data_IF_629377315512
#
_entry.id   IF_629377315512
#
_cell.length_a   1.000
_cell.length_b   1.000
_cell.length_c   1.000
_cell.angle_alpha   90.00
_cell.angle_beta   90.00
_cell.angle_gamma   90.00
#
_symmetry.space_group_name_H-M   'P 1'
#
loop_
_entity.id
_entity.type
_entity.pdbx_description
1 polymer ?
#
# COMPACT_ATOMS: atom_id res chain seq x y z
N UNK A 1 20.23 -37.72 -52.03
CA UNK A 1 19.99 -36.45 -51.82
C UNK A 1 18.47 -35.88 -51.36
N UNK A 2 17.46 -37.30 -51.28
CA UNK A 2 16.29 -36.83 -49.66
C UNK A 2 16.67 -37.28 -48.73
N UNK A 3 17.47 -38.26 -47.97
CA UNK A 3 17.87 -38.04 -46.85
C UNK A 3 18.21 -37.21 -45.82
N UNK A 4 18.99 -36.59 -46.42
CA UNK A 4 19.68 -35.25 -45.62
C UNK A 4 18.70 -34.05 -45.47
N UNK A 5 17.51 -34.27 -46.13
CA UNK A 5 16.77 -32.79 -46.15
C UNK A 5 16.03 -33.10 -44.49
N UNK A 6 15.43 -34.51 -44.16
CA UNK A 6 14.77 -34.96 -43.15
C UNK A 6 15.58 -34.91 -41.80
N UNK A 7 17.23 -35.18 -41.60
CA UNK A 7 17.78 -34.98 -40.61
C UNK A 7 17.93 -33.36 -40.22
N UNK A 8 18.23 -32.85 -41.33
CA UNK A 8 18.17 -30.79 -40.97
C UNK A 8 16.74 -30.87 -40.00
N UNK A 9 15.59 -30.86 -40.21
CA UNK A 9 14.09 -31.02 -40.09
C UNK A 9 14.48 -31.18 -38.47
N UNK A 10 14.68 -32.54 -38.59
CA UNK A 10 14.72 -32.99 -36.94
C UNK A 10 15.13 -32.49 -35.98
N UNK A 11 16.29 -31.93 -36.38
CA UNK A 11 17.90 -30.94 -35.13
C UNK A 11 16.81 -29.81 -35.47
N UNK A 12 16.13 -29.23 -36.12
CA UNK A 12 15.72 -28.05 -36.33
C UNK A 12 14.63 -27.92 -34.98
N UNK A 13 13.68 -28.96 -35.05
CA UNK A 13 12.97 -28.75 -34.33
C UNK A 13 12.69 -29.22 -33.05
N UNK A 14 14.02 -30.04 -32.74
CA UNK A 14 14.89 -30.18 -31.53
C UNK A 14 15.62 -29.12 -30.88
N UNK A 15 15.78 -28.17 -31.66
CA UNK A 15 16.29 -26.60 -31.02
C UNK A 15 15.65 -25.18 -31.04
N UNK A 16 14.33 -26.26 -31.47
CA UNK A 16 13.31 -25.04 -31.20
C UNK A 16 11.86 -25.60 -29.62
N UNK A 17 12.21 -26.62 -28.82
CA UNK A 17 12.05 -27.27 -28.13
C UNK A 17 12.86 -27.14 -27.17
N UNK A 18 13.82 -26.37 -27.16
CA UNK A 18 14.36 -26.48 -26.00
C UNK A 18 14.62 -25.04 -25.42
N UNK A 19 13.96 -24.01 -26.10
CA UNK A 19 13.50 -22.30 -25.85
C UNK A 19 12.24 -22.23 -25.30
N UNK A 20 11.39 -23.45 -25.12
CA UNK A 20 10.38 -23.19 -23.82
C UNK A 20 10.08 -23.63 -22.51
N UNK A 21 11.31 -24.21 -21.97
CA UNK A 21 11.43 -24.25 -20.86
C UNK A 21 11.43 -23.16 -19.77
N UNK A 22 10.34 -22.91 -19.67
CA UNK A 22 10.08 -21.81 -18.56
C UNK A 22 11.11 -21.60 -17.36
N UNK A 23 12.14 -20.96 -17.54
CA UNK A 23 13.03 -20.87 -16.53
C UNK A 23 12.62 -21.01 -15.59
N UNK A 24 12.32 -22.38 -14.14
CA UNK A 24 12.35 -21.89 -12.93
C UNK A 24 12.61 -21.45 -12.67
N UNK A 25 12.26 -20.69 -11.01
CA UNK A 25 13.41 -20.08 -10.29
C UNK A 25 14.24 -21.52 -9.65
N UNK A 26 15.36 -21.56 -9.27
CA UNK A 26 16.04 -22.63 -8.56
C UNK A 26 16.17 -22.15 -7.78
N UNK A 27 15.48 -22.16 -6.59
CA UNK A 27 15.68 -22.57 -5.11
C UNK A 27 17.16 -23.22 -4.71
N UNK A 28 17.83 -22.31 -4.01
CA UNK A 28 18.91 -23.36 -3.14
C UNK A 28 18.60 -24.52 -2.00
N UNK A 29 19.37 -25.62 -2.31
CA UNK A 29 19.14 -26.59 -1.34
C UNK A 29 20.27 -26.87 -0.36
N UNK A 30 20.21 -26.78 1.09
CA UNK A 30 21.39 -26.41 1.78
C UNK A 30 21.07 -26.00 3.28
N UNK A 31 21.96 -25.84 4.10
CA UNK A 31 21.95 -25.38 5.14
C UNK A 31 21.82 -23.89 4.92
N UNK A 32 21.83 -23.06 6.03
CA UNK A 32 21.32 -21.21 5.90
C UNK A 32 23.07 -21.21 5.89
N UNK A 33 24.20 -21.66 6.40
CA UNK A 33 25.45 -21.96 5.68
C UNK A 33 26.06 -21.80 4.86
N UNK A 34 26.02 -23.07 4.59
CA UNK A 34 26.39 -23.25 2.73
C UNK A 34 25.63 -22.20 1.96
N UNK A 35 24.24 -21.53 2.46
CA UNK A 35 23.75 -20.56 1.30
C UNK A 35 24.68 -19.71 1.74
N UNK A 36 25.13 -18.79 2.86
CA UNK A 36 25.65 -17.74 3.13
C UNK A 36 27.20 -18.10 2.31
N UNK A 37 27.70 -18.92 2.71
CA UNK A 37 29.10 -19.14 1.57
C UNK A 37 29.26 -19.27 0.55
N UNK A 38 28.23 -19.84 -0.15
CA UNK A 38 27.43 -19.80 -1.87
C UNK A 38 27.39 -18.13 -1.92
N UNK A 39 26.91 -17.53 -1.40
CA UNK A 39 26.52 -15.73 -1.65
C UNK A 39 28.08 -15.70 -1.51
N UNK A 40 28.54 -15.30 -0.39
CA UNK A 40 30.33 -14.67 -0.38
C UNK A 40 30.86 -15.69 -1.69
N UNK A 41 30.87 -16.43 -2.00
CA UNK A 41 31.90 -17.36 -3.47
C UNK A 41 31.44 -16.85 -4.77
N UNK A 42 29.97 -16.84 -4.61
CA UNK A 42 29.21 -16.26 -6.12
C UNK A 42 29.39 -14.30 -5.72
N UNK A 43 29.27 -14.01 -4.61
CA UNK A 43 29.04 -12.25 -4.67
C UNK A 43 27.73 -11.86 -4.78
N UNK A 44 26.92 -12.77 -4.44
CA UNK A 44 25.37 -12.62 -5.00
C UNK A 44 24.72 -12.22 -3.77
N UNK A 45 23.61 -11.43 -3.73
CA UNK A 45 22.92 -11.05 -2.84
C UNK A 45 22.12 -12.30 -2.24
N UNK A 46 21.35 -12.44 -1.32
CA UNK A 46 20.27 -13.98 -1.09
C UNK A 46 18.81 -13.25 -0.78
N UNK A 47 18.13 -13.92 -1.41
CA UNK A 47 16.82 -13.94 -1.47
C UNK A 47 15.96 -14.83 -0.74
N UNK A 48 15.32 -14.64 -0.16
CA UNK A 48 14.71 -16.03 0.97
C UNK A 48 13.30 -15.54 1.56
N UNK A 49 12.44 -16.44 1.21
CA UNK A 49 10.92 -16.77 1.35
C UNK A 49 11.12 -16.94 2.44
N UNK A 50 10.16 -16.73 3.19
CA UNK A 50 9.57 -17.69 4.89
C UNK A 50 8.09 -17.91 4.66
N UNK A 51 7.89 -19.06 4.68
CA UNK A 51 6.55 -19.25 4.46
C UNK A 51 5.98 -20.43 5.24
N UNK A 52 5.04 -20.94 5.35
CA UNK A 52 4.53 -22.19 6.25
C UNK A 52 3.20 -22.76 5.11
N UNK A 53 3.29 -24.56 5.34
CA UNK A 53 2.55 -25.33 4.95
C UNK A 53 0.87 -24.93 5.03
N UNK A 54 0.20 -24.39 4.43
CA UNK A 54 -1.23 -24.42 4.10
C UNK A 54 -1.50 -22.95 3.70
N UNK A 55 0.00 -21.87 3.72
CA UNK A 55 0.00 -20.58 3.47
C UNK A 55 -0.70 -20.48 2.26
N UNK A 56 -2.56 -20.05 1.43
CA UNK A 56 -3.13 -19.56 0.49
C UNK A 56 -1.86 -18.65 -0.25
N UNK A 57 -1.61 -17.56 0.07
CA UNK A 57 -0.97 -16.22 -0.57
C UNK A 57 0.75 -17.28 -1.07
N UNK A 58 1.21 -17.84 -0.08
CA UNK A 58 2.63 -18.32 -0.58
C UNK A 58 2.92 -19.47 -1.57
N UNK A 59 1.38 -20.51 -1.96
CA UNK A 59 1.23 -21.03 -2.46
C UNK A 59 0.68 -20.53 -4.07
N UNK A 60 0.31 -19.21 -4.31
CA UNK A 60 -0.17 -17.98 -5.41
C UNK A 60 1.39 -17.65 -5.66
N UNK A 61 2.28 -17.69 -4.90
CA UNK A 61 3.67 -17.03 -4.93
C UNK A 61 4.62 -18.57 -5.54
N UNK A 62 4.38 -19.61 -5.54
CA UNK A 62 4.83 -20.31 -6.33
C UNK A 62 4.51 -20.87 -7.57
N UNK A 63 2.91 -20.93 -7.71
CA UNK A 63 2.49 -21.10 -8.97
C UNK A 63 2.40 -20.22 -9.61
N UNK A 64 2.59 -19.04 -9.55
CA UNK A 64 1.72 -17.74 -10.23
C UNK A 64 2.87 -16.42 -10.37
N UNK A 65 3.90 -16.78 -9.56
CA UNK A 65 5.06 -15.69 -9.45
C UNK A 65 6.09 -15.96 -9.76
N UNK A 66 6.64 -16.90 -9.10
CA UNK A 66 7.92 -17.66 -9.35
C UNK A 66 8.41 -18.04 -10.47
N UNK A 67 7.52 -19.04 -10.76
CA UNK A 67 7.54 -19.69 -12.30
C UNK A 67 7.69 -18.37 -13.63
N UNK A 68 7.14 -17.09 -13.12
CA UNK A 68 7.40 -16.20 -14.45
C UNK A 68 9.07 -15.86 -14.86
N UNK A 69 9.03 -15.63 -15.77
CA UNK A 69 10.21 -15.57 -16.45
C UNK A 69 11.08 -14.42 -16.15
N UNK A 70 10.27 -13.35 -16.05
CA UNK A 70 10.76 -11.92 -15.96
C UNK A 70 11.37 -12.38 -13.75
N UNK A 71 10.85 -13.21 -13.12
CA UNK A 71 11.20 -13.45 -11.82
C UNK A 71 12.32 -14.04 -12.06
N UNK A 72 11.96 -15.55 -12.17
CA UNK A 72 13.02 -16.27 -12.50
C UNK A 72 14.45 -15.88 -12.46
N UNK A 73 14.08 -15.24 -14.10
CA UNK A 73 15.60 -14.33 -14.63
C UNK A 73 16.20 -14.31 -13.53
N UNK A 74 15.77 -13.23 -13.05
CA UNK A 74 16.10 -12.07 -12.13
C UNK A 74 16.91 -12.90 -10.12
N UNK A 75 15.98 -13.97 -10.31
CA UNK A 75 16.47 -14.89 -9.40
C UNK A 75 17.54 -15.62 -8.94
N UNK A 76 17.43 -16.20 -10.43
CA UNK A 76 18.29 -17.41 -10.66
C UNK A 76 20.09 -16.91 -11.10
N UNK A 77 19.94 -15.52 -12.08
CA UNK A 77 21.23 -14.85 -12.89
C UNK A 77 21.84 -13.98 -11.36
N UNK A 78 20.66 -13.34 -10.31
CA UNK A 78 21.14 -11.82 -9.69
C UNK A 78 21.71 -12.46 -7.92
N UNK A 79 20.72 -13.41 -7.56
CA UNK A 79 20.42 -13.99 -6.17
C UNK A 79 20.73 -15.03 -5.77
N UNK A 80 20.87 -15.93 -5.03
CA UNK A 80 20.71 -17.00 -4.25
C UNK A 80 19.36 -16.86 -3.37
N UNK A 81 18.15 -17.73 -4.30
CA UNK A 81 16.92 -18.06 -3.89
C UNK A 81 17.16 -19.23 -2.78
N UNK A 82 16.49 -18.66 -1.75
CA UNK A 82 16.43 -19.79 -0.20
C UNK A 82 14.62 -19.59 -0.08
N UNK A 83 14.26 -20.76 0.35
CA UNK A 83 12.93 -21.48 1.26
C UNK A 83 13.33 -21.92 2.64
N UNK A 84 12.77 -20.97 3.24
CA UNK A 84 12.39 -21.37 4.64
C UNK A 84 10.52 -21.77 5.07
N UNK A 85 10.67 -23.23 5.77
CA UNK A 85 9.26 -23.44 6.35
C UNK A 85 9.45 -23.18 7.50
N UNK A 86 8.63 -22.06 8.13
CA UNK A 86 9.10 -21.70 9.88
C UNK A 86 8.53 -22.90 10.64
N UNK A 87 7.86 -23.76 10.01
CA UNK A 87 7.28 -24.70 11.18
C UNK A 87 7.35 -26.24 10.62
N UNK A 88 8.12 -26.59 9.82
CA UNK A 88 8.94 -27.50 9.34
C UNK A 88 9.85 -28.15 10.32
N UNK A 89 10.06 -29.27 10.93
CA UNK A 89 11.46 -29.71 11.64
C UNK A 89 12.38 -29.75 11.00
N UNK A 90 13.49 -28.98 11.71
CA UNK A 90 14.71 -28.74 10.39
C UNK A 90 14.88 -27.20 10.37
N UNK A 91 13.64 -26.93 9.86
CA UNK A 91 13.60 -25.26 9.55
C UNK A 91 13.50 -24.22 10.69
N UNK A 92 12.24 -24.99 11.53
CA UNK A 92 11.88 -24.22 12.61
C UNK A 92 12.67 -23.50 13.70
N UNK A 93 13.48 -23.58 13.56
CA UNK A 93 14.53 -22.71 14.79
C UNK A 93 15.32 -21.43 14.04
N UNK A 94 15.54 -22.14 13.13
CA UNK A 94 16.11 -20.37 12.07
C UNK A 94 14.87 -19.82 11.45
N UNK A 95 14.02 -20.44 11.15
CA UNK A 95 12.30 -19.67 10.88
C UNK A 95 11.97 -18.79 11.54
N UNK A 96 12.10 -19.45 13.60
CA UNK A 96 11.27 -18.22 14.21
C UNK A 96 12.63 -17.68 14.88
N UNK A 97 13.89 -17.81 14.90
CA UNK A 97 15.05 -16.84 14.86
C UNK A 97 14.54 -15.37 14.08
N UNK A 98 14.28 -15.69 12.61
CA UNK A 98 14.10 -14.34 11.78
C UNK A 98 13.14 -13.80 11.88
N UNK A 99 12.13 -14.69 12.02
CA UNK A 99 10.48 -13.73 12.51
C UNK A 99 10.73 -13.25 13.80
N UNK A 100 11.78 -13.55 14.75
CA UNK A 100 12.14 -12.41 16.28
C UNK A 100 12.91 -11.58 15.95
N UNK A 101 14.06 -11.58 15.10
CA UNK A 101 14.38 -10.87 14.62
C UNK A 101 14.41 -9.36 13.51
N UNK A 102 12.82 -9.85 12.96
CA UNK A 102 12.15 -8.48 11.34
C UNK A 102 11.09 -8.59 12.02
N UNK A 103 10.44 -8.80 13.25
CA UNK A 103 9.14 -8.66 13.84
C UNK A 103 8.40 -9.33 12.57
N UNK A 104 8.39 -10.59 11.84
CA UNK A 104 7.36 -11.00 11.01
C UNK A 104 6.26 -12.13 11.79
N UNK A 105 5.35 -11.60 11.61
CA UNK A 105 3.95 -12.08 11.88
C UNK A 105 2.97 -12.68 10.77
N UNK A 106 2.95 -12.61 9.22
CA UNK A 106 2.64 -12.17 8.26
C UNK A 106 3.64 -13.02 6.96
N UNK A 107 2.86 -13.96 6.65
CA UNK A 107 3.74 -14.87 5.31
C UNK A 107 2.78 -14.52 3.74
N UNK A 108 3.35 -14.79 2.85
CA UNK A 108 4.58 -14.87 2.83
C UNK A 108 5.46 -13.59 3.13
N UNK A 109 7.14 -13.70 3.33
CA UNK A 109 7.58 -12.91 4.07
C UNK A 109 8.96 -12.82 3.43
N UNK A 110 9.60 -11.93 3.00
CA UNK A 110 11.36 -12.05 2.35
C UNK A 110 11.62 -11.22 2.75
N UNK A 111 12.80 -11.69 2.79
CA UNK A 111 14.35 -10.77 3.25
C UNK A 111 15.11 -11.43 2.00
N UNK A 112 15.85 -10.30 1.52
CA UNK A 112 17.04 -10.03 1.28
C UNK A 112 18.30 -9.44 2.10
N UNK A 113 19.49 -10.33 1.69
CA UNK A 113 20.83 -10.37 2.84
C UNK A 113 22.02 -10.11 1.66
N UNK A 114 22.63 -9.05 1.87
CA UNK A 114 23.80 -9.42 1.42
C UNK A 114 25.01 -10.42 1.42
N UNK A 115 25.63 -10.97 0.75
CA UNK A 115 26.84 -11.83 1.18
C UNK A 115 27.49 -12.01 2.69
N UNK A 116 27.68 -10.72 3.35
CA UNK A 116 27.88 -10.60 4.54
C UNK A 116 26.82 -10.96 5.41
N UNK A 117 25.77 -11.05 5.36
CA UNK A 117 23.97 -10.77 6.15
C UNK A 117 23.46 -9.85 6.42
N UNK A 118 24.10 -8.39 6.17
CA UNK A 118 23.78 -7.11 6.11
C UNK A 118 22.48 -7.08 5.32
N UNK A 119 21.25 -6.39 6.01
CA UNK A 119 19.99 -6.66 4.97
C UNK A 119 19.92 -5.48 4.64
N UNK A 120 19.05 -5.96 2.98
CA UNK A 120 18.86 -5.05 2.31
C UNK A 120 17.50 -4.46 2.72
N UNK A 121 16.66 -5.47 2.29
CA UNK A 121 15.31 -5.44 2.32
C UNK A 121 14.54 -6.57 3.19
N UNK A 122 13.51 -5.96 3.64
CA UNK A 122 12.48 -7.29 4.44
C UNK A 122 11.02 -6.33 4.12
N UNK A 123 10.13 -7.16 3.26
CA UNK A 123 8.74 -7.17 2.66
C UNK A 123 7.99 -8.45 2.84
N UNK A 124 6.80 -8.08 2.58
CA UNK A 124 6.00 -9.17 2.89
C UNK A 124 4.35 -8.80 2.04
N UNK A 125 3.98 -10.65 2.18
CA UNK A 125 2.26 -10.14 1.84
C UNK A 125 2.61 -11.16 -0.06
N UNK A 126 1.37 -11.41 -0.26
CA UNK A 126 1.49 -11.58 -1.70
C UNK A 126 2.06 -10.23 -2.75
N UNK A 127 3.36 -10.80 -3.62
CA UNK A 127 3.46 -10.15 -4.58
C UNK A 127 3.49 -10.16 -5.97
N UNK A 128 2.50 -9.56 -6.97
CA UNK A 128 2.45 -9.54 -8.19
C UNK A 128 3.71 -9.87 -9.05
N UNK A 129 3.64 -10.35 -9.95
CA UNK A 129 5.02 -10.07 -11.04
C UNK A 129 6.00 -8.84 -11.07
N UNK A 130 5.12 -7.64 -11.27
CA UNK A 130 5.74 -6.32 -11.34
C UNK A 130 6.21 -5.76 -9.98
N UNK A 131 5.49 -5.86 -8.85
CA UNK A 131 5.84 -5.80 -7.99
C UNK A 131 7.30 -6.41 -6.97
N UNK A 132 7.18 -7.59 -7.15
CA UNK A 132 8.44 -8.24 -6.98
C UNK A 132 9.57 -8.52 -7.33
N UNK A 133 9.58 -8.04 -9.43
CA UNK A 133 10.75 -7.82 -9.75
C UNK A 133 10.91 -6.34 -9.60
N UNK A 134 9.86 -5.09 -9.23
CA UNK A 134 10.45 -3.66 -8.48
C UNK A 134 11.42 -4.28 -7.56
N UNK A 135 11.00 -4.99 -6.61
CA UNK A 135 11.46 -5.28 -4.87
C UNK A 135 12.48 -5.75 -5.44
N UNK A 136 13.14 -6.60 -6.17
CA UNK A 136 14.63 -7.21 -6.46
C UNK A 136 15.60 -6.40 -7.19
N UNK A 137 14.91 -5.70 -8.45
CA UNK A 137 15.88 -4.25 -8.93
C UNK A 137 16.12 -3.83 -8.07
N UNK A 138 15.05 -3.13 -6.95
CA UNK A 138 15.80 -1.99 -6.40
C UNK A 138 16.84 -2.36 -5.20
N UNK A 139 16.58 -3.85 -4.75
CA UNK A 139 17.75 -4.42 -4.01
C UNK A 139 18.96 -4.63 -4.47
N UNK A 140 19.21 -5.04 -5.91
CA UNK A 140 20.21 -4.82 -6.77
C UNK A 140 20.67 -3.89 -6.67
N UNK A 141 20.00 -2.74 -6.59
CA UNK A 141 20.64 -1.21 -6.83
C UNK A 141 21.38 -0.91 -5.21
N UNK A 142 20.47 -0.93 -4.67
CA UNK A 142 21.16 -1.18 -2.94
C UNK A 142 22.13 -1.91 -2.70
N UNK A 143 22.45 -2.91 -3.38
CA UNK A 143 23.47 -3.79 -2.94
C UNK A 143 24.16 -3.22 -3.62
N UNK A 144 24.47 -2.68 -4.70
CA UNK A 144 25.18 -2.61 -5.63
C UNK A 144 26.20 -0.97 -5.43
N UNK A 145 25.35 -0.21 -3.89
CA UNK A 145 25.90 0.99 -4.19
C UNK A 145 26.01 0.72 -2.61
N UNK A 146 26.18 -0.08 -2.34
CA UNK A 146 26.82 -0.70 -0.40
C UNK A 146 25.27 -0.10 0.47
N UNK A 147 24.36 0.16 0.03
CA UNK A 147 23.70 0.21 0.62
C UNK A 147 22.23 -0.60 1.60
N UNK A 148 22.30 -1.06 3.05
CA UNK A 148 22.19 -1.48 3.51
C UNK A 148 21.53 -0.79 4.84
N UNK A 149 20.06 -1.50 5.44
CA UNK A 149 19.47 -1.34 6.27
C UNK A 149 20.19 -1.51 7.41
N UNK A 150 20.32 -1.04 9.08
CA UNK A 150 20.96 -1.06 10.07
C UNK A 150 20.26 -1.87 10.98
N UNK A 151 19.85 -2.87 10.55
CA UNK A 151 19.79 -4.35 11.24
C UNK A 151 20.88 -4.83 11.62
N UNK A 152 21.02 -4.77 12.68
CA UNK A 152 22.27 -5.69 13.47
C UNK A 152 22.65 -7.29 12.71
N UNK A 153 23.50 -7.67 12.00
CA UNK A 153 23.90 -8.71 11.56
C UNK A 153 23.53 -10.52 12.49
N UNK A 154 23.40 -9.76 13.59
CA UNK A 154 23.34 -11.07 14.89
C UNK A 154 21.70 -11.72 14.56
N UNK A 155 21.94 -12.20 14.64
CA UNK A 155 20.41 -13.18 15.39
C UNK A 155 20.02 -13.35 16.74
N UNK A 156 21.04 -13.29 17.59
CA UNK A 156 21.55 -13.37 18.74
C UNK A 156 21.27 -11.90 19.51
N UNK A 157 19.98 -11.49 19.28
CA UNK A 157 19.52 -10.15 19.84
C UNK A 157 19.08 -10.19 21.33
N UNK A 158 19.63 -9.63 22.10
CA UNK A 158 18.67 -9.43 24.02
C UNK A 158 17.39 -9.17 23.71
N UNK A 159 15.99 -8.94 23.13
CA UNK A 159 14.95 -8.40 23.21
C UNK A 159 14.38 -9.16 24.61
N UNK A 160 13.16 -7.88 24.72
CA UNK A 160 12.78 -8.19 25.95
C UNK A 160 12.24 -9.45 25.97
N UNK A 161 11.72 -9.36 26.90
CA UNK A 161 11.21 -10.89 27.57
C UNK A 161 9.38 -11.05 26.94
N UNK A 162 8.80 -9.64 27.11
CA UNK A 162 7.76 -9.50 26.53
C UNK A 162 7.25 -9.54 24.86
N UNK A 163 8.70 -9.80 24.60
CA UNK A 163 8.61 -9.21 23.05
C UNK A 163 8.88 -10.76 22.43
N UNK A 164 9.57 -11.80 23.14
CA UNK A 164 10.25 -12.98 22.93
C UNK A 164 9.29 -13.75 22.83
N UNK A 165 8.36 -13.62 23.84
CA UNK A 165 6.68 -14.48 24.23
C UNK A 165 5.82 -14.37 23.15
N UNK A 166 6.04 -12.84 23.00
CA UNK A 166 4.90 -13.01 21.63
C UNK A 166 4.91 -13.48 20.28
N UNK A 167 6.07 -13.94 20.19
CA UNK A 167 6.59 -14.79 18.80
C UNK A 167 6.34 -16.18 18.90
N UNK A 168 6.49 -16.34 20.00
CA UNK A 168 5.54 -17.78 20.61
C UNK A 168 4.32 -18.37 20.78
N UNK A 169 3.49 -17.50 21.69
CA UNK A 169 2.37 -17.21 21.74
C UNK A 169 1.25 -16.56 20.91
N UNK A 170 1.52 -15.29 20.26
CA UNK A 170 0.76 -14.71 19.27
C UNK A 170 0.31 -13.65 20.46
N UNK A 171 0.36 -13.50 21.96
CA UNK A 171 -0.51 -12.90 22.32
C UNK A 171 0.85 -11.56 22.78
N UNK A 172 0.26 -10.48 23.22
CA UNK A 172 1.23 -9.62 23.78
C UNK A 172 0.65 -9.39 25.21
N UNK A 173 1.52 -9.55 26.16
CA UNK A 173 1.41 -10.34 27.94
C UNK A 173 1.67 -8.90 28.50
N UNK A 174 2.27 -7.67 27.95
CA UNK A 174 2.39 -6.34 28.66
C UNK A 174 1.17 -5.37 28.32
N UNK A 175 1.07 -4.54 29.00
CA UNK A 175 -0.11 -3.81 28.65
C UNK A 175 0.11 -2.08 27.73
N UNK A 176 -0.09 -1.64 27.42
CA UNK A 176 0.45 -0.32 26.78
C UNK A 176 1.40 0.81 27.75
N UNK A 177 0.64 1.17 29.20
CA UNK A 177 1.49 1.21 30.39
C UNK A 177 2.99 0.83 30.25
N UNK A 178 3.11 -0.64 30.30
CA UNK A 178 4.95 -1.58 30.22
C UNK A 178 5.45 -1.45 29.38
N UNK A 179 4.68 -1.01 27.85
CA UNK A 179 5.29 -0.91 26.71
C UNK A 179 6.00 0.96 27.20
N UNK A 180 5.25 2.02 27.31
CA UNK A 180 5.45 3.06 27.65
C UNK A 180 6.73 3.12 28.02
N UNK A 181 6.58 2.90 29.74
CA UNK A 181 7.84 2.17 30.50
C UNK A 181 8.89 1.68 30.01
N UNK A 182 8.93 0.81 28.74
CA UNK A 182 10.34 -0.04 28.77
C UNK A 182 11.15 1.37 27.84
N UNK A 183 10.09 1.68 27.00
CA UNK A 183 10.72 2.74 25.89
C UNK A 183 10.80 3.78 26.52
N UNK A 184 10.32 4.51 27.69
CA UNK A 184 10.80 5.48 28.11
C UNK A 184 12.59 5.34 29.16
N UNK A 185 12.35 4.29 29.45
CA UNK A 185 13.87 3.73 30.05
C UNK A 185 14.58 3.30 29.02
N UNK A 186 14.55 3.08 27.76
CA UNK A 186 16.01 2.89 27.00
C UNK A 186 16.63 4.39 26.10
N UNK A 187 17.33 3.66 26.10
CA UNK A 187 18.70 5.12 26.17
C UNK A 187 17.84 6.20 24.16
N UNK A 188 18.18 4.88 23.46
CA UNK A 188 17.86 5.07 21.77
C UNK A 188 16.46 4.98 21.35
N UNK A 189 15.63 5.65 21.07
CA UNK A 189 14.61 5.51 20.68
C UNK A 189 14.45 5.42 19.14
N UNK A 190 15.80 5.37 18.34
CA UNK A 190 15.89 4.97 17.29
C UNK A 190 16.64 3.65 16.59
N UNK A 191 16.71 2.94 18.07
CA UNK A 191 17.47 1.31 17.71
C UNK A 191 16.54 0.29 17.72
N UNK A 192 17.44 -0.73 16.71
CA UNK A 192 16.74 -1.62 16.40
C UNK A 192 16.04 -2.34 16.97
N UNK A 193 15.62 -2.51 18.27
CA UNK A 193 14.41 -2.70 19.67
C UNK A 193 13.44 -1.40 19.68
N UNK A 194 14.09 -0.73 20.15
CA UNK A 194 12.88 0.88 20.33
C UNK A 194 11.96 0.56 18.71
N UNK A 195 12.65 0.56 17.53
CA UNK A 195 11.94 0.55 16.62
C UNK A 195 11.02 -0.69 16.23
N UNK A 196 11.10 -1.83 16.56
CA UNK A 196 11.02 -3.02 16.20
C UNK A 196 9.18 -3.07 17.08
N UNK A 197 9.66 -2.51 18.82
CA UNK A 197 8.62 -2.30 19.32
C UNK A 197 7.38 -0.85 18.86
N UNK A 198 7.87 0.13 18.77
CA UNK A 198 6.95 0.86 17.89
C UNK A 198 6.52 0.66 16.99
N UNK A 199 6.95 -0.04 16.24
CA UNK A 199 6.14 -0.72 14.53
C UNK A 199 5.24 -1.67 14.96
N UNK A 200 5.77 -2.70 15.98
CA UNK A 200 5.13 -3.82 16.25
C UNK A 200 3.77 -3.51 17.18
N UNK A 201 3.70 -2.92 18.00
CA UNK A 201 3.09 -3.00 19.56
C UNK A 201 2.42 -1.63 19.80
N UNK A 202 3.08 -0.47 19.29
CA UNK A 202 2.30 1.07 19.91
C UNK A 202 1.92 0.94 18.43
N UNK A 203 0.51 1.60 19.23
CA UNK A 203 -0.78 2.76 18.24
C UNK A 203 -1.02 3.89 18.62
N UNK A 204 -0.98 3.94 19.64
CA UNK A 204 -1.36 5.15 20.19
C UNK A 204 -0.22 5.94 21.61
N UNK A 205 -0.39 7.12 21.73
CA UNK A 205 0.35 7.76 22.75
C UNK A 205 1.76 8.57 22.64
N UNK A 206 2.35 8.91 23.33
CA UNK A 206 4.10 9.94 23.05
C UNK A 206 4.66 8.79 21.88
N UNK A 207 5.07 8.00 22.11
CA UNK A 207 5.61 6.83 21.68
C UNK A 207 5.15 6.59 19.82
N UNK A 208 3.79 6.50 19.72
CA UNK A 208 3.09 6.73 18.15
C UNK A 208 3.35 7.92 17.61
N UNK A 209 3.33 9.39 18.46
CA UNK A 209 3.56 10.07 17.96
C UNK A 209 5.02 10.27 17.60
N UNK A 210 6.04 10.05 18.35
CA UNK A 210 7.52 10.42 17.73
C UNK A 210 7.83 9.59 17.09
N UNK A 211 6.85 8.07 16.79
CA UNK A 211 7.20 7.45 15.56
C UNK A 211 6.70 7.79 13.99
N UNK A 212 5.92 8.68 14.18
CA UNK A 212 5.17 9.19 12.95
C UNK A 212 5.88 10.80 12.44
N UNK A 213 6.66 11.49 14.17
CA UNK A 213 7.61 12.15 13.91
C UNK A 213 8.55 12.18 13.10
N UNK A 214 9.09 10.50 13.22
CA UNK A 214 10.57 10.19 12.38
C UNK A 214 9.84 9.30 11.35
N UNK A 215 9.28 9.16 10.62
CA UNK A 215 9.17 8.23 10.13
C UNK A 215 9.83 8.61 8.52
N UNK A 216 10.14 9.02 8.13
CA UNK A 216 11.03 8.98 6.99
C UNK A 216 12.74 8.46 7.42
N UNK A 217 12.88 9.10 8.63
CA UNK A 217 14.06 8.55 9.40
C UNK A 217 14.11 6.84 9.18
N UNK A 218 12.98 6.51 9.89
CA UNK A 218 13.00 4.81 10.24
C UNK A 218 12.70 4.42 8.92
N UNK A 219 12.28 4.88 7.83
CA UNK A 219 12.43 4.60 6.73
C UNK A 219 13.54 4.17 6.02
N UNK A 220 14.54 5.02 5.87
CA UNK A 220 15.97 5.02 5.68
C UNK A 220 16.40 4.12 6.65
N UNK A 221 16.31 4.04 7.79
CA UNK A 221 16.62 3.22 8.52
C UNK A 221 16.83 1.52 9.06
N UNK A 222 15.40 1.40 8.48
CA UNK A 222 14.80 0.07 8.26
C UNK A 222 13.68 -0.77 7.40
N UNK A 223 13.78 0.40 6.62
CA UNK A 223 13.01 0.03 5.51
C UNK A 223 11.78 1.09 5.18
N UNK A 224 11.36 1.31 3.80
CA UNK A 224 9.95 1.97 3.04
C UNK A 224 8.96 1.28 3.75
N UNK A 225 9.33 -0.35 2.63
CA UNK A 225 7.70 -1.17 2.72
C UNK A 225 7.37 -1.47 3.90
N UNK A 226 8.46 -1.50 5.21
CA UNK A 226 8.27 -1.68 6.86
C UNK A 226 7.50 -0.92 7.17
N UNK A 227 7.70 0.66 6.98
CA UNK A 227 7.37 1.59 7.90
C UNK A 227 6.20 2.40 7.08
N UNK A 228 5.89 1.91 6.07
CA UNK A 228 4.61 2.27 5.46
C UNK A 228 3.64 1.37 5.80
N UNK A 229 3.57 0.51 5.57
CA UNK A 229 2.92 -0.74 5.97
C UNK A 229 2.53 -0.40 7.84
N UNK A 230 3.15 -0.34 8.57
CA UNK A 230 3.28 0.48 9.91
C UNK A 230 2.03 1.09 10.52
N UNK A 231 2.66 2.23 9.41
CA UNK A 231 2.18 3.85 9.39
C UNK A 231 0.59 3.27 9.70
N UNK A 232 0.05 2.31 8.55
CA UNK A 232 -1.41 2.48 8.21
C UNK A 232 -2.11 1.75 9.54
N UNK A 233 -1.75 1.43 10.21
CA UNK A 233 -2.06 0.96 11.64
C UNK A 233 -1.88 2.08 12.84
N UNK A 234 -1.45 3.31 12.71
CA UNK A 234 -1.48 4.83 13.41
C UNK A 234 -1.97 5.99 12.43
N UNK A 235 -2.71 5.19 11.64
CA UNK A 235 -3.63 6.43 10.85
C UNK A 235 -4.48 6.80 12.12
N UNK A 236 -5.03 5.92 12.54
CA UNK A 236 -6.38 6.42 13.51
C UNK A 236 -6.00 7.47 14.14
N UNK A 237 -4.86 7.03 15.25
CA UNK A 237 -4.22 7.82 15.92
C UNK A 237 -3.90 9.52 15.27
N UNK A 238 -3.26 9.77 14.35
CA UNK A 238 -2.63 10.55 13.63
C UNK A 238 -4.06 11.70 13.76
N UNK A 239 -5.20 10.77 13.48
CA UNK A 239 -6.12 12.02 12.68
C UNK A 239 -7.09 12.12 14.29
N UNK A 240 -7.26 11.38 15.14
CA UNK A 240 -7.48 12.03 16.63
C UNK A 240 -6.65 12.60 17.54
N UNK A 241 -5.32 12.53 17.20
CA UNK A 241 -4.31 13.60 17.92
C UNK A 241 -4.35 14.93 17.36
N UNK A 242 -4.38 14.79 16.11
CA UNK A 242 -4.58 16.39 15.21
C UNK A 242 -6.08 16.98 15.44
N UNK A 243 -7.37 16.47 15.25
CA UNK A 243 -8.38 16.59 16.21
C UNK A 243 -8.49 17.14 17.39
N UNK A 244 -8.59 16.35 18.36
CA UNK A 244 -8.06 16.34 19.59
C UNK A 244 -7.47 17.75 20.42
N UNK A 245 -5.97 17.59 19.58
CA UNK A 245 -5.02 18.85 19.93
C UNK A 245 -4.96 20.31 19.24
N UNK A 246 -5.60 19.87 17.88
CA UNK A 246 -5.78 21.32 17.20
C UNK A 246 -4.56 21.35 15.95
N UNK A 247 -3.78 20.80 16.58
CA UNK A 247 -2.01 20.29 15.46
C UNK A 247 -2.03 20.17 14.24
N UNK A 248 -2.64 20.65 13.51
CA UNK A 248 -2.88 20.28 12.06
C UNK A 248 -1.43 20.55 11.48
N UNK A 249 -0.57 21.29 12.03
CA UNK A 249 0.70 21.33 11.37
C UNK A 249 1.46 20.02 11.17
N UNK A 250 1.09 19.05 12.35
CA UNK A 250 1.53 17.28 12.69
C UNK A 250 1.10 16.79 11.79
N UNK A 251 -0.30 17.07 11.49
CA UNK A 251 -1.24 16.14 10.51
C UNK A 251 -0.83 16.15 8.61
N UNK A 252 -0.30 17.20 8.65
CA UNK A 252 0.21 18.08 7.44
C UNK A 252 1.82 17.40 7.15
N UNK A 253 2.82 17.17 8.20
CA UNK A 253 3.49 16.79 8.51
C UNK A 253 3.86 15.27 7.94
N UNK A 254 2.47 14.69 8.77
CA UNK A 254 2.13 13.33 8.50
C UNK A 254 1.58 12.50 6.93
N UNK A 255 1.15 13.65 6.68
CA UNK A 255 0.71 13.48 4.93
C UNK A 255 1.51 13.54 4.42
N UNK A 256 2.60 14.19 4.43
CA UNK A 256 3.60 14.35 3.11
C UNK A 256 4.78 13.20 3.48
N UNK A 257 4.59 12.73 4.68
CA UNK A 257 5.85 11.80 4.98
C UNK A 257 4.75 10.72 4.74
N UNK A 258 3.80 10.31 4.87
CA UNK A 258 3.41 8.85 3.88
C UNK A 258 2.97 8.99 2.87
N UNK A 259 3.20 10.37 1.71
CA UNK A 259 2.96 10.67 0.47
C UNK A 259 4.62 10.39 0.05
N UNK A 260 5.69 10.26 0.90
CA UNK A 260 6.75 9.85 0.42
C UNK A 260 7.05 8.69 0.40
N UNK A 261 6.64 7.73 0.92
CA UNK A 261 7.04 6.50 1.63
C UNK A 261 5.79 5.24 0.53
N UNK A 262 5.22 6.26 0.25
CA UNK A 262 3.88 5.62 -0.46
C UNK A 262 4.14 5.33 -2.24
N UNK A 263 3.92 4.37 -3.17
CA UNK A 263 4.21 4.72 -4.03
C UNK A 263 2.72 5.43 -4.86
N UNK A 264 3.00 6.41 -5.67
CA UNK A 264 2.25 7.23 -6.78
C UNK A 264 0.85 7.03 -6.96
N UNK A 265 0.67 5.96 -7.24
CA UNK A 265 -0.61 5.28 -7.94
C UNK A 265 -1.24 4.81 -6.52
N UNK A 266 -0.64 4.41 -5.72
CA UNK A 266 -1.56 4.22 -4.73
C UNK A 266 -1.48 5.54 -3.53
N UNK A 267 -0.71 6.31 -3.85
CA UNK A 267 -1.40 7.50 -2.93
C UNK A 267 -2.32 8.02 -3.67
N UNK A 268 -2.72 8.73 -4.80
CA UNK A 268 -3.18 8.99 -5.49
C UNK A 268 -4.86 8.20 -5.82
N UNK A 269 -5.00 6.83 -5.60
CA UNK A 269 -5.94 5.96 -5.40
C UNK A 269 -6.37 5.67 -3.91
N UNK A 270 -5.47 6.28 -2.42
CA UNK A 270 -5.95 5.89 -1.60
C UNK A 270 -5.80 7.41 -0.50
N UNK A 271 -5.29 8.52 -1.01
CA UNK A 271 -5.52 9.83 0.07
C UNK A 271 -6.43 9.97 0.05
N UNK A 272 -7.52 10.81 -0.43
CA UNK A 272 -8.71 11.10 -0.22
C UNK A 272 -9.40 10.45 0.76
N UNK A 273 -9.74 9.37 0.64
CA UNK A 273 -10.55 8.07 1.62
C UNK A 273 -10.05 7.53 2.78
N UNK A 274 -8.40 7.40 2.54
CA UNK A 274 -8.00 7.20 3.81
C UNK A 274 -6.77 8.01 4.23
N UNK A 275 -6.74 9.53 4.25
CA UNK A 275 -6.34 10.38 4.95
C UNK A 275 -7.36 11.86 5.27
N UNK A 276 -7.94 12.33 4.09
CA UNK A 276 -8.50 13.32 3.74
C UNK A 276 -9.99 13.15 4.74
N UNK A 277 -10.82 12.36 3.84
CA UNK A 277 -12.19 12.50 4.63
C UNK A 277 -12.22 11.70 6.02
N UNK A 278 -11.46 10.83 6.52
CA UNK A 278 -11.30 10.56 8.56
C UNK A 278 -10.95 11.81 8.80
N UNK A 279 -9.75 12.90 8.54
CA UNK A 279 -9.53 13.76 9.15
C UNK A 279 -10.65 15.29 9.52
N UNK A 280 -11.91 15.10 8.21
CA UNK A 280 -12.74 15.65 8.13
C UNK A 280 -14.07 15.41 8.82
N UNK A 281 -14.22 13.99 9.12
CA UNK A 281 -15.29 13.55 9.69
C UNK A 281 -14.76 14.19 11.05
N UNK A 282 -14.11 14.37 11.62
CA UNK A 282 -13.34 14.27 12.99
C UNK A 282 -13.23 15.75 13.61
N UNK A 283 -13.36 16.78 12.47
CA UNK A 283 -13.16 18.05 12.69
C UNK A 283 -13.84 18.99 12.31
N UNK A 284 -14.70 18.31 11.20
CA UNK A 284 -15.69 19.38 10.18
C UNK A 284 -14.59 20.05 9.26
N UNK A 285 -13.60 20.25 9.76
CA UNK A 285 -13.52 21.16 8.62
C UNK A 285 -13.14 21.18 7.67
N UNK A 286 -14.58 21.80 6.85
CA UNK A 286 -14.46 22.19 5.84
C UNK A 286 -13.58 22.92 4.72
N UNK A 287 -12.79 23.90 5.26
CA UNK A 287 -12.07 24.81 4.25
C UNK A 287 -10.78 24.14 4.11
N UNK A 288 -10.38 23.43 5.17
CA UNK A 288 -8.94 22.37 4.74
C UNK A 288 -9.51 20.92 4.41
N UNK A 289 -10.23 20.54 4.07
CA UNK A 289 -10.83 19.67 2.76
C UNK A 289 -10.66 20.21 1.19
N UNK A 290 -11.15 21.06 1.38
CA UNK A 290 -11.50 22.24 -0.06
C UNK A 290 -10.15 22.15 -0.59
N UNK A 291 -9.29 22.95 0.36
CA UNK A 291 -7.89 23.34 0.37
C UNK A 291 -7.32 21.89 0.11
N UNK A 292 -7.43 20.90 0.08
CA UNK A 292 -6.77 19.39 0.07
C UNK A 292 -7.23 18.81 -1.25
N UNK A 293 -8.65 18.79 -1.28
CA UNK A 293 -8.78 18.26 -3.00
C UNK A 293 -8.53 19.12 -4.02
N UNK A 294 -8.73 20.68 -3.74
CA UNK A 294 -8.01 21.79 -4.60
C UNK A 294 -6.79 21.21 -5.52
N UNK A 295 -5.41 21.37 -4.48
CA UNK A 295 -4.49 20.94 -4.50
C UNK A 295 -3.72 19.51 -4.71
N UNK A 296 -4.93 18.62 -4.48
CA UNK A 296 -4.52 16.79 -4.47
C UNK A 296 -4.25 16.68 -6.01
N UNK A 297 -3.30 15.64 -5.66
CA UNK A 297 -2.57 14.65 -7.20
C UNK A 297 -3.73 13.49 -7.28
N UNK A 298 -4.67 13.40 -6.50
CA UNK A 298 -5.36 12.08 -6.46
C UNK A 298 -6.24 12.04 -7.90
N UNK A 299 -6.23 10.61 -8.28
CA UNK A 299 -7.27 10.28 -8.91
C UNK A 299 -8.70 10.95 -9.06
N UNK A 300 -8.98 11.60 -10.05
CA UNK A 300 -9.96 12.43 -9.83
C UNK A 300 -11.81 11.63 -9.55
N UNK A 301 -11.82 10.64 -9.92
CA UNK A 301 -13.11 9.79 -8.88
C UNK A 301 -12.49 9.49 -7.32
N UNK A 302 -12.03 9.77 -7.01
CA UNK A 302 -11.64 9.67 -5.58
C UNK A 302 -11.70 11.47 -4.88
N UNK A 303 -11.75 12.14 -5.48
CA UNK A 303 -12.22 13.81 -5.32
C UNK A 303 -13.83 13.67 -5.87
N UNK A 304 -14.06 13.43 -6.94
CA UNK A 304 -15.21 13.73 -7.35
C UNK A 304 -15.94 12.45 -6.03
N UNK A 305 -16.13 11.78 -6.21
CA UNK A 305 -17.04 10.44 -4.81
C UNK A 305 -16.64 11.81 -3.61
N UNK A 306 -15.70 11.85 -2.72
CA UNK A 306 -15.98 13.21 -1.85
C UNK A 306 -16.41 14.16 -2.02
N UNK A 307 -16.88 14.74 -3.18
CA UNK A 307 -17.84 15.69 -3.23
C UNK A 307 -19.13 15.23 -3.31
N UNK A 308 -19.42 14.20 -3.37
CA UNK A 308 -20.66 13.64 -3.89
C UNK A 308 -21.18 13.69 -1.78
N UNK A 309 -20.53 13.31 -1.16
CA UNK A 309 -21.15 12.97 0.28
C UNK A 309 -21.00 14.56 0.46
N UNK A 310 -20.95 15.79 0.53
CA UNK A 310 -20.02 16.52 0.74
C UNK A 310 -21.58 17.69 0.54
N UNK A 311 -22.13 17.46 -0.39
CA UNK A 311 -23.25 17.98 -1.40
C UNK A 311 -24.44 18.37 -0.54
N UNK A 312 -24.64 16.69 -0.17
CA UNK A 312 -26.19 16.81 0.70
C UNK A 312 -25.76 17.41 2.04
N UNK A 313 -24.27 17.47 2.83
CA UNK A 313 -24.19 18.18 4.19
C UNK A 313 -24.30 19.94 3.95
N UNK A 314 -23.71 20.02 2.78
CA UNK A 314 -23.59 21.73 2.49
C UNK A 314 -24.75 22.05 1.55
N UNK A 315 -25.55 21.56 1.36
CA UNK A 315 -26.90 22.13 0.37
C UNK A 315 -27.45 23.10 0.46
N UNK A 316 -27.52 24.07 1.98
CA UNK A 316 -27.71 25.32 1.87
C UNK A 316 -26.39 26.39 1.66
N UNK A 317 -25.22 25.63 1.93
CA UNK A 317 -24.22 26.48 1.99
C UNK A 317 -23.59 26.85 0.52
N UNK A 318 -24.17 27.91 -0.01
CA UNK A 318 -23.77 28.83 -1.20
C UNK A 318 -22.00 28.56 -1.47
N UNK A 319 -21.25 29.00 -0.50
CA UNK A 319 -19.88 29.24 -0.69
C UNK A 319 -19.40 27.52 -0.85
N UNK A 320 -19.46 27.02 -0.15
CA UNK A 320 -18.95 25.24 -0.46
C UNK A 320 -19.71 24.78 -1.53
N UNK A 321 -20.93 24.82 -2.04
CA UNK A 321 -21.40 24.35 -3.27
C UNK A 321 -20.71 25.13 -4.27
N UNK A 322 -20.20 26.13 -4.30
CA UNK A 322 -19.46 27.09 -5.42
C UNK A 322 -17.99 26.22 -5.31
N UNK A 323 -17.20 25.96 -4.37
CA UNK A 323 -15.82 25.64 -4.11
C UNK A 323 -16.33 24.20 -4.79
N UNK A 324 -16.67 23.56 -4.44
CA UNK A 324 -17.34 22.51 -5.15
C UNK A 324 -17.76 22.47 -6.39
N UNK A 325 -18.37 22.94 -7.13
CA UNK A 325 -18.01 23.03 -8.62
C UNK A 325 -16.44 23.97 -9.58
N UNK A 326 -15.66 24.68 -8.73
CA UNK A 326 -14.33 25.06 -8.74
C UNK A 326 -13.88 23.47 -8.96
N UNK A 327 -13.78 22.55 -8.08
CA UNK A 327 -13.63 21.57 -8.19
C UNK A 327 -13.86 20.48 -9.61
N UNK A 328 -14.88 20.61 -9.98
CA UNK A 328 -15.31 20.07 -11.08
C UNK A 328 -14.33 20.42 -12.57
N UNK A 329 -15.27 21.97 -12.59
CA UNK A 329 -14.85 22.98 -13.64
C UNK A 329 -12.90 22.88 -13.78
N UNK A 330 -12.14 22.69 -12.42
CA UNK A 330 -10.93 22.56 -12.58
C UNK A 330 -10.48 20.79 -13.06
N UNK A 331 -11.19 20.25 -12.70
CA UNK A 331 -10.78 18.54 -12.70
C UNK A 331 -10.65 18.68 -14.68
N UNK A 332 -8.96 17.91 -14.77
CA UNK A 332 -8.30 17.83 -15.87
C UNK A 332 -9.02 16.36 -16.85
N UNK A 333 -10.24 16.42 -16.68
CA UNK A 333 -10.94 15.11 -17.17
C UNK A 333 -11.48 15.56 -18.64
N UNK A 334 -11.20 14.56 -19.48
CA UNK A 334 -11.74 14.65 -21.20
C UNK A 334 -12.87 14.74 -21.13
N UNK A 335 -13.70 14.23 -20.52
CA UNK A 335 -15.42 13.38 -20.13
C UNK A 335 -15.68 13.40 -18.54
N UNK A 336 -16.69 14.20 -18.06
CA UNK A 336 -17.29 14.10 -17.07
C UNK A 336 -17.87 12.70 -16.46
N UNK A 337 -17.83 11.67 -15.84
CA UNK A 337 -18.74 10.80 -15.83
C UNK A 337 -20.26 11.10 -15.82
N UNK A 338 -21.15 9.92 -15.94
CA UNK A 338 -22.73 10.23 -15.57
C UNK A 338 -22.55 10.80 -14.14
N UNK A 339 -22.27 10.06 -13.20
CA UNK A 339 -21.81 10.71 -11.59
C UNK A 339 -21.92 11.83 -11.62
N UNK A 340 -20.66 12.33 -12.50
CA UNK A 340 -20.07 13.84 -12.38
C UNK A 340 -21.21 14.74 -12.97
N UNK A 341 -22.12 14.76 -13.63
CA UNK A 341 -22.75 15.23 -14.41
C UNK A 341 -23.89 15.26 -13.37
N UNK A 342 -24.61 14.09 -12.90
CA UNK A 342 -25.68 14.25 -11.91
C UNK A 342 -25.27 14.86 -10.58
N UNK A 343 -23.90 15.29 -10.29
CA UNK A 343 -23.82 15.94 -8.75
C UNK A 343 -23.55 17.01 -9.03
N UNK A 344 -23.12 17.51 -10.25
CA UNK A 344 -23.32 18.82 -10.72
C UNK A 344 -24.19 19.69 -11.19
N UNK A 345 -25.34 18.91 -11.89
CA UNK A 345 -26.66 19.41 -11.65
C UNK A 345 -27.24 19.68 -10.49
N UNK A 346 -26.97 18.62 -9.51
CA UNK A 346 -27.31 18.64 -8.05
C UNK A 346 -27.07 19.91 -7.47
N UNK A 347 -25.95 20.16 -7.65
CA UNK A 347 -25.37 21.62 -6.53
C UNK A 347 -25.90 22.98 -7.59
N UNK A 348 -25.82 22.58 -8.77
CA UNK A 348 -26.37 24.09 -9.76
C UNK A 348 -27.95 23.99 -8.83
N UNK A 349 -28.51 23.57 -8.81
CA UNK A 349 -30.42 23.03 -7.97
C UNK A 349 -30.04 23.64 -6.77
N UNK A 350 -29.10 23.35 -5.93
CA UNK A 350 -29.18 24.19 -4.79
C UNK A 350 -28.20 25.62 -4.80
N UNK A 351 -27.85 26.10 -5.61
CA UNK A 351 -27.26 27.32 -6.37
C UNK A 351 -28.41 28.13 -7.14
N UNK A 352 -29.24 27.57 -7.14
CA UNK A 352 -30.57 28.27 -7.77
C UNK A 352 -30.20 28.64 -9.41
N UNK A 353 -29.20 27.94 -9.54
CA UNK A 353 -29.46 27.65 -11.46
C UNK A 353 -29.74 26.71 -12.24
N UNK A 354 -30.91 27.06 -12.40
CA UNK A 354 -31.94 26.01 -12.79
C UNK A 354 -31.17 26.04 -14.69
N UNK A 355 -31.16 27.15 -14.99
CA UNK A 355 -30.48 26.65 -16.53
C UNK A 355 -29.09 25.45 -17.03
N UNK A 356 -28.00 25.80 -15.72
CA UNK A 356 -26.74 25.16 -15.63
C UNK A 356 -27.37 23.65 -14.88
N UNK A 357 -27.92 23.24 -14.19
CA UNK A 357 -28.76 22.68 -13.63
C UNK A 357 -29.22 21.10 -14.85
N UNK A 358 -29.98 22.02 -15.35
CA UNK A 358 -30.62 21.33 -16.60
C UNK A 358 -30.07 21.24 -17.45
N UNK A 359 -28.85 21.64 -17.95
CA UNK A 359 -27.84 21.30 -19.08
C UNK A 359 -26.86 20.68 -18.64
N UNK A 360 -26.55 20.47 -17.29
CA UNK A 360 -25.76 19.13 -16.91
C UNK A 360 -26.26 18.04 -16.80
N UNK A 361 -27.53 17.94 -16.21
CA UNK A 361 -28.76 16.88 -16.57
C UNK A 361 -29.09 16.30 -17.60
N UNK A 362 -29.21 17.12 -18.79
CA UNK A 362 -29.54 16.48 -20.17
C UNK A 362 -28.23 15.92 -20.64
N UNK A 363 -27.24 16.20 -20.79
CA UNK A 363 -25.89 15.12 -20.83
C UNK A 363 -25.82 14.19 -20.36
N UNK A 364 -26.66 13.17 -19.57
CA UNK A 364 -26.23 12.03 -19.08
C UNK A 364 -27.39 11.17 -19.79
N UNK A 365 -26.84 9.93 -20.50
CA UNK A 365 -26.72 9.19 -21.46
C UNK A 365 -27.51 8.14 -21.25
N UNK A 366 -28.64 7.38 -21.08
CA UNK A 366 -28.80 5.97 -20.70
C UNK A 366 -27.76 4.72 -20.79
N UNK A 367 -27.02 4.77 -19.76
CA UNK A 367 -25.70 3.46 -19.31
C UNK A 367 -25.51 3.91 -18.02
N UNK A 368 -25.62 2.46 -17.19
CA UNK A 368 -25.08 2.73 -15.92
C UNK A 368 -23.21 2.46 -15.91
N UNK A 369 -22.84 3.93 -15.15
CA UNK A 369 -21.47 3.59 -15.13
C UNK A 369 -21.19 4.31 -13.60
N UNK A 370 -22.22 4.21 -13.30
CA UNK A 370 -21.90 5.00 -11.67
C UNK A 370 -22.62 3.77 -10.69
N UNK A 371 -22.12 3.31 -9.46
CA UNK A 371 -23.21 2.74 -8.55
C UNK A 371 -23.91 4.08 -7.42
N UNK A 372 -25.29 3.77 -7.20
CA UNK A 372 -26.30 3.88 -6.79
C UNK A 372 -26.82 5.13 -7.68
N UNK A 373 -27.33 5.31 -9.13
CA UNK A 373 -27.24 6.04 -9.85
C UNK A 373 -28.21 5.42 -10.99
N UNK A 374 -29.34 5.80 -10.68
CA UNK A 374 -30.85 4.66 -12.03
C UNK A 374 -31.15 5.77 -12.50
N UNK A 375 -32.27 5.88 -13.05
CA UNK A 375 -33.04 6.74 -14.00
C UNK A 375 -34.30 7.01 -12.94
N UNK A 376 -35.10 6.54 -11.94
CA UNK A 376 -35.19 7.22 -10.87
C UNK A 376 -34.82 8.32 -10.39
N UNK A 377 -33.53 8.41 -9.89
CA UNK A 377 -33.12 9.14 -9.18
C UNK A 377 -32.60 10.64 -10.07
N UNK A 378 -32.31 10.35 -11.92
CA UNK A 378 -32.18 11.51 -12.65
C UNK A 378 -33.53 12.07 -12.97
N UNK A 379 -35.00 11.32 -13.01
CA UNK A 379 -35.84 11.78 -12.56
C UNK A 379 -36.95 12.72 -11.75
N UNK A 380 -36.10 12.16 -10.24
CA UNK A 380 -36.50 13.10 -9.16
C UNK A 380 -36.07 14.38 -9.42
N UNK A 381 -34.35 14.37 -9.92
CA UNK A 381 -33.62 15.33 -9.82
C UNK A 381 -34.46 16.53 -11.07
N UNK A 382 -34.52 15.67 -12.19
CA UNK A 382 -35.60 16.56 -13.75
C UNK A 382 -36.69 17.38 -12.68
N UNK A 383 -37.36 16.39 -11.99
CA UNK A 383 -38.59 17.05 -11.61
C UNK A 383 -38.17 18.23 -10.35
N UNK A 384 -36.98 17.78 -9.61
CA UNK A 384 -37.12 19.18 -9.10
C UNK A 384 -36.25 20.66 -9.45
N UNK A 385 -35.55 20.14 -10.36
CA UNK A 385 -35.03 21.62 -11.52
C UNK A 385 -36.20 22.19 -11.81
N UNK A 386 -37.14 21.28 -12.31
CA UNK A 386 -38.51 22.05 -12.99
C UNK A 386 -39.47 22.38 -11.88
N UNK A 387 -39.77 21.91 -10.84
CA UNK A 387 -40.51 22.62 -10.08
C UNK A 387 -39.76 23.73 -8.80
N UNK A 388 -38.34 23.88 -9.26
CA UNK A 388 -37.38 24.87 -8.42
C UNK A 388 -37.39 24.53 -6.65
N UNK A 389 -37.48 23.21 -6.86
CA UNK A 389 -37.69 21.93 -5.55
C UNK A 389 -36.29 22.31 -4.82
N UNK A 390 -35.21 22.83 -4.19
CA UNK A 390 -33.65 22.85 -4.22
C UNK A 390 -34.40 22.57 -2.61
N UNK A 391 -35.12 23.14 -2.08
CA UNK A 391 -35.01 23.28 -0.59
C UNK A 391 -35.67 21.55 0.36
N UNK A 392 -36.17 20.83 -0.75
CA UNK A 392 -36.68 19.83 0.00
C UNK A 392 -36.10 18.76 -1.02
N UNK A 393 -35.46 18.58 -1.94
CA UNK A 393 -34.95 17.90 -2.67
C UNK A 393 -33.94 17.27 -2.24
N UNK A 394 -33.42 15.65 -1.82
CA UNK A 394 -31.93 15.62 -1.57
C UNK A 394 -31.22 14.84 -2.38
N UNK A 395 -30.23 14.86 -2.54
CA UNK A 395 -29.44 14.71 -4.14
C UNK A 395 -28.97 12.83 -3.28
N UNK A 396 -28.84 12.11 -4.15
CA UNK A 396 -28.25 10.43 -4.11
C UNK A 396 -27.09 10.85 -4.05
N UNK A 397 -26.39 10.10 -2.98
CA UNK A 397 -24.77 9.89 -2.77
C UNK A 397 -24.49 8.73 -3.95
N UNK A 398 -24.23 8.83 -5.15
CA UNK A 398 -23.66 8.32 -6.23
C UNK A 398 -22.06 8.53 -6.07
N UNK A 399 -21.39 6.98 -6.37
CA UNK A 399 -20.60 6.84 -6.61
C UNK A 399 -19.94 6.39 -7.86
N UNK A 400 -18.83 7.24 -8.48
CA UNK A 400 -18.25 6.53 -9.43
C UNK A 400 -17.12 5.62 -9.21
N UNK A 401 -17.44 4.45 -10.58
CA UNK A 401 -16.22 3.47 -10.21
C UNK A 401 -15.04 3.45 -10.34
N UNK A 402 -13.89 3.26 -9.85
CA UNK A 402 -12.92 3.35 -10.11
C UNK A 402 -12.45 2.63 -11.71
N UNK A 403 -11.64 3.29 -12.65
CA UNK A 403 -11.64 2.67 -14.12
C UNK A 403 -10.68 1.07 -13.31
N UNK A 404 -11.01 -0.11 -13.84
CA UNK A 404 -10.35 -1.01 -13.53
C UNK A 404 -9.36 -1.37 -14.66
N UNK A 405 -7.90 -1.15 -14.00
CA UNK A 405 -7.15 -0.89 -14.62
C UNK A 405 -6.73 -2.65 -14.79
N UNK A 406 -7.13 -3.49 -15.10
CA UNK A 406 -6.60 -4.75 -15.33
C UNK A 406 -5.08 -4.51 -16.21
N UNK A 407 -4.82 -4.36 -15.53
CA UNK A 407 -3.12 -5.15 -16.08
C UNK A 407 -2.43 -5.88 -14.90
#
# INVERSE_FOLDING_TARGET
MKILKESYGICFIMMLLSSMLSAQTKFFTGSFTELMAKAQDENKPVFIDLYFTGCMPCKQMDENVFPKESVAKLLNEDFIAYKINVFKEGEKELGLKMMKKFAITGFPSFLILSPKGQTINVFGGFQGEDNLTGFLNQALIDYHAGKYLVYSNSFEINYPSFYKGFFETKKLTVSQAELNQFLEEHEDHMDEISFLIMMKFVREGAFAKFYLDHLIEFAAMYGNTRVGMSTLQKVSYAKTYAANSGDMKFYENFLSNVKTLMPEDKWQGLSVKQYYLPLYEETENIDWLLLKLQNSDSHWVEISNACGALINTYKSDQKVLKELLKLYQGSKVDRYSQGDRYKMAAIWLYLGDYKQAKEHLEGIEEYRSSFGLNEDNIEELRLAIAEKAQETFEVKAVKDFKPFNFN
#
